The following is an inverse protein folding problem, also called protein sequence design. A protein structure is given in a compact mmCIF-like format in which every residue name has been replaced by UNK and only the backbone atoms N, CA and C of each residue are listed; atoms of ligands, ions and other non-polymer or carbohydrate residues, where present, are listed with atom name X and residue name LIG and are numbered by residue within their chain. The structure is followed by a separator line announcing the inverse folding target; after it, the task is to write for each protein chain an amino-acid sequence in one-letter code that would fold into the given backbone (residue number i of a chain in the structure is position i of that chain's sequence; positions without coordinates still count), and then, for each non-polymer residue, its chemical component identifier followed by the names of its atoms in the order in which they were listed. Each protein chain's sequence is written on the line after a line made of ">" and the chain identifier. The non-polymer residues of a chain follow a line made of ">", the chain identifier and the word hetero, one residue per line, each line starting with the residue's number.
data_IF_962897587844
#
_entry.id   IF_962897587844
#
_cell.length_a   1.000
_cell.length_b   1.000
_cell.length_c   1.000
_cell.angle_alpha   90.00
_cell.angle_beta   90.00
_cell.angle_gamma   90.00
#
_symmetry.space_group_name_H-M   'P 1'
#
loop_
_entity.id
_entity.type
_entity.pdbx_description
1 polymer ?
#
# COMPACT_ATOMS: atom_id res chain seq x y z
N UNK A 1 6.37 -5.22 2.96
CA UNK A 1 5.55 -4.57 1.82
C UNK A 1 6.65 -3.05 1.94
N UNK A 2 6.80 -2.72 0.76
CA UNK A 2 8.01 -1.48 0.47
C UNK A 2 7.24 0.03 0.17
N UNK A 3 7.50 0.76 1.10
CA UNK A 3 6.55 2.23 0.61
C UNK A 3 7.55 3.11 -0.21
N UNK A 4 6.87 3.69 -1.08
CA UNK A 4 7.80 4.83 -1.97
C UNK A 4 7.34 6.21 -0.77
N UNK A 5 8.21 6.81 -1.28
CA UNK A 5 8.52 8.42 -1.18
C UNK A 5 7.07 9.30 -0.60
N UNK A 6 6.26 9.01 -1.88
CA UNK A 6 5.28 9.50 -2.29
C UNK A 6 4.17 9.03 -1.16
N UNK A 7 3.60 7.87 -0.79
CA UNK A 7 3.15 6.97 0.25
C UNK A 7 3.65 7.18 1.57
N UNK A 8 4.55 7.38 1.56
CA UNK A 8 5.43 8.24 3.29
C UNK A 8 4.83 9.78 3.55
N UNK A 9 5.12 10.60 1.96
CA UNK A 9 5.06 11.76 2.70
C UNK A 9 3.16 11.76 2.78
N UNK A 10 1.73 10.91 1.65
CA UNK A 10 0.63 11.18 1.82
C UNK A 10 0.56 10.54 3.33
N UNK A 11 0.61 9.64 4.16
CA UNK A 11 0.95 8.92 5.19
C UNK A 11 1.22 9.83 6.15
N UNK A 12 1.84 11.40 6.69
CA UNK A 12 2.20 12.40 7.28
C UNK A 12 1.80 13.35 7.03
N UNK A 13 1.14 13.78 5.93
CA UNK A 13 -0.33 14.71 6.22
C UNK A 13 -1.40 14.59 7.10
N UNK A 14 -0.99 15.04 8.20
CA UNK A 14 -2.21 15.51 8.93
C UNK A 14 -3.49 16.29 9.03
N UNK A 15 -3.92 16.01 7.48
CA UNK A 15 -5.09 16.99 7.36
C UNK A 15 -6.11 15.39 6.48
N UNK A 16 -4.70 14.44 6.50
CA UNK A 16 -5.53 13.20 5.63
C UNK A 16 -5.88 11.73 6.65
N UNK A 17 -7.18 11.65 6.84
CA UNK A 17 -7.47 10.38 7.46
C UNK A 17 -7.11 9.20 6.34
N UNK A 18 -6.15 7.96 6.89
CA UNK A 18 -6.03 6.73 5.98
C UNK A 18 -6.49 5.71 6.52
N UNK A 19 -7.41 5.35 5.70
CA UNK A 19 -7.59 4.11 6.35
C UNK A 19 -7.03 2.23 5.48
N UNK A 20 -6.36 1.67 6.16
CA UNK A 20 -5.76 0.56 6.01
C UNK A 20 -6.65 -0.89 5.41
N UNK A 21 -6.65 -1.49 3.78
CA UNK A 21 -7.55 -2.95 4.36
C UNK A 21 -6.42 -3.72 3.73
N UNK A 22 -5.92 -4.69 4.60
CA UNK A 22 -5.41 -6.20 4.33
C UNK A 22 -6.25 -6.78 4.14
N UNK A 23 -6.05 -7.71 2.87
CA UNK A 23 -6.59 -9.08 2.39
C UNK A 23 -5.36 -9.80 2.48
N UNK A 24 -5.64 -10.61 3.38
CA UNK A 24 -4.65 -12.09 3.60
C UNK A 24 -5.37 -13.56 3.25
N UNK A 25 -4.46 -14.30 3.61
CA UNK A 25 -4.49 -16.03 3.08
C UNK A 25 -5.10 -16.05 1.58
N UNK A 26 -4.75 -15.57 1.09
CA UNK A 26 -5.48 -15.40 -0.70
C UNK A 26 -4.92 -16.83 -1.39
N UNK A 27 -5.38 -17.82 -1.79
CA UNK A 27 -5.40 -18.48 -2.48
C UNK A 27 -5.77 -18.63 -4.03
N UNK A 28 -4.58 -18.52 -4.97
CA UNK A 28 -4.58 -18.60 -5.85
C UNK A 28 -4.61 -19.91 -6.74
N UNK A 29 -5.84 -20.10 -7.54
CA UNK A 29 -6.30 -21.68 -7.90
C UNK A 29 -5.75 -21.82 -9.71
N UNK A 30 -4.64 -22.14 -9.77
CA UNK A 30 -3.77 -21.90 -11.40
C UNK A 30 -4.63 -23.03 -12.14
N UNK A 31 -5.42 -24.19 -11.52
CA UNK A 31 -6.01 -25.33 -12.20
C UNK A 31 -7.34 -24.61 -13.57
N UNK A 32 -7.63 -23.72 -12.87
CA UNK A 32 -8.42 -22.62 -13.64
C UNK A 32 -8.18 -21.79 -14.75
N UNK A 33 -8.95 -22.04 -16.47
CA UNK A 33 -8.46 -20.62 -17.06
C UNK A 33 -9.60 -19.68 -17.15
N UNK A 34 -9.79 -18.42 -16.84
CA UNK A 34 -8.84 -17.77 -16.10
C UNK A 34 -8.56 -18.04 -14.54
N UNK A 35 -7.33 -17.82 -14.48
CA UNK A 35 -6.98 -17.86 -12.34
C UNK A 35 -7.85 -17.78 -11.80
N UNK A 36 -8.49 -18.54 -10.96
CA UNK A 36 -9.31 -17.76 -9.82
C UNK A 36 -8.54 -18.27 -8.74
N UNK A 37 -9.02 -16.56 -7.82
CA UNK A 37 -8.70 -16.16 -6.65
C UNK A 37 -9.35 -16.16 -5.36
N UNK A 38 -8.69 -16.75 -4.18
CA UNK A 38 -9.69 -16.35 -3.13
C UNK A 38 -9.22 -16.05 -2.15
N UNK A 39 -9.78 -14.62 -1.96
CA UNK A 39 -9.35 -14.67 -0.07
C UNK A 39 -10.29 -14.76 0.83
N UNK A 40 -9.43 -15.31 2.08
CA UNK A 40 -10.42 -16.25 2.97
C UNK A 40 -10.54 -14.61 4.10
N UNK A 41 -9.65 -13.91 4.37
CA UNK A 41 -9.58 -12.84 5.37
C UNK A 41 -9.37 -11.23 4.85
N UNK A 42 -10.44 -10.89 5.10
CA UNK A 42 -10.32 -9.12 5.22
C UNK A 42 -10.29 -8.37 6.20
N UNK A 43 -9.46 -7.77 6.69
CA UNK A 43 -9.19 -6.71 7.71
C UNK A 43 -9.15 -5.03 7.29
N UNK A 44 -9.80 -4.44 8.07
CA UNK A 44 -10.30 -3.20 7.78
C UNK A 44 -9.14 -2.37 9.33
N UNK A 45 -8.51 -1.73 9.14
CA UNK A 45 -8.12 -0.95 10.16
C UNK A 45 -8.46 0.71 9.70
N UNK A 46 -9.42 1.24 10.54
CA UNK A 46 -9.50 2.70 10.35
C UNK A 46 -8.51 3.57 11.24
N UNK A 47 -8.80 4.90 10.28
CA UNK A 47 -7.33 5.71 11.12
C UNK A 47 -6.34 5.13 10.94
N UNK A 48 -5.81 4.94 10.87
CA UNK A 48 -4.74 3.76 10.45
C UNK A 48 -3.25 4.85 10.51
N UNK A 49 -2.38 5.03 10.80
CA UNK A 49 -1.26 5.64 10.87
C UNK A 49 0.18 4.55 11.14
N UNK A 50 0.89 4.51 9.94
CA UNK A 50 2.23 4.09 10.12
C UNK A 50 3.14 4.03 10.46
N UNK A 51 3.67 2.77 11.68
CA UNK A 51 4.52 2.88 12.82
C UNK A 51 6.24 4.08 12.18
N UNK A 52 6.19 4.83 12.64
CA UNK A 52 7.96 5.86 12.25
C UNK A 52 9.01 5.25 11.74
N UNK A 53 9.11 4.17 12.31
CA UNK A 53 10.47 3.36 11.39
C UNK A 53 9.57 2.60 10.11
N UNK A 54 8.60 2.66 9.75
CA UNK A 54 8.06 2.19 8.59
C UNK A 54 7.73 3.01 7.44
N UNK A 55 7.82 4.27 8.24
CA UNK A 55 8.14 5.58 7.12
C UNK A 55 9.16 6.55 6.98
N UNK A 56 10.20 5.34 7.05
CA UNK A 56 11.63 5.29 6.88
C UNK A 56 11.94 5.12 4.93
N UNK A 57 12.21 5.78 4.26
CA UNK A 57 12.69 5.38 3.07
C UNK A 57 13.54 4.38 3.20
N UNK A 58 13.13 2.95 2.38
CA UNK A 58 14.22 1.88 2.64
C UNK A 58 15.04 1.63 0.75
N UNK A 59 14.17 2.37 0.23
CA UNK A 59 15.43 2.46 -1.09
C UNK A 59 14.90 3.41 -2.65
N UNK A 60 14.14 3.70 -2.56
CA UNK A 60 13.29 4.35 -3.75
C UNK A 60 12.97 5.59 -3.68
N UNK A 61 14.00 6.72 -4.31
CA UNK A 61 13.55 8.17 -4.90
C UNK A 61 12.78 8.22 -5.93
N UNK A 62 11.73 8.39 -5.82
CA UNK A 62 11.06 8.63 -7.41
C UNK A 62 11.25 10.58 -7.84
N UNK A 63 11.63 10.24 -8.68
CA UNK A 63 11.47 12.08 -9.61
C UNK A 63 10.06 12.14 -10.19
N UNK A 64 9.77 13.38 -9.65
CA UNK A 64 8.34 13.40 -10.52
C UNK A 64 9.30 14.21 -12.00
N UNK A 65 8.73 13.90 -13.40
CA UNK A 65 9.39 14.44 -14.17
C UNK A 65 8.44 15.78 -14.59
N UNK A 66 9.59 16.29 -14.63
CA UNK A 66 9.63 18.39 -15.13
C UNK A 66 8.49 18.59 -16.23
N UNK A 67 7.88 19.18 -15.87
CA UNK A 67 6.93 19.31 -17.01
C UNK A 67 7.00 20.20 -17.88
N UNK A 68 7.36 19.96 -19.23
CA UNK A 68 8.02 20.85 -20.14
C UNK A 68 6.87 22.03 -20.44
N UNK A 69 8.03 23.26 -20.58
CA UNK A 69 7.30 24.51 -20.41
C UNK A 69 6.76 24.54 -21.47
#
# INVERSE_FOLDING_TARGET
>A
MELTINEVLHARDQNNTVDLYVVSDIKVYTRTDPYTATGDTVTHHQDWEPAEEDLRPRKYEYRLPSQPS
#
